data_IF_141417398950
#
_entry.id   IF_141417398950
#
_cell.length_a   1.000
_cell.length_b   1.000
_cell.length_c   1.000
_cell.angle_alpha   90.00
_cell.angle_beta   90.00
_cell.angle_gamma   90.00
#
_symmetry.space_group_name_H-M   'P 1'
#
loop_
_entity.id
_entity.type
_entity.pdbx_description
1 polymer ?
#
# COMPACT_ATOMS: atom_id res chain seq x y z
N UNK A 1 14.01 -20.79 30.94
CA UNK A 1 13.40 -19.50 30.86
C UNK A 1 14.45 -19.40 28.86
N UNK A 2 14.27 -19.77 27.66
CA UNK A 2 15.06 -19.59 26.85
C UNK A 2 14.98 -18.43 26.70
N UNK A 3 15.41 -16.99 26.74
CA UNK A 3 15.49 -16.29 25.85
C UNK A 3 15.34 -15.69 24.89
N UNK A 4 14.65 -16.11 23.86
CA UNK A 4 15.34 -15.52 22.61
C UNK A 4 15.84 -14.31 22.53
N UNK A 5 16.31 -13.56 21.05
CA UNK A 5 17.05 -13.08 21.01
C UNK A 5 16.56 -11.78 20.29
N UNK A 6 15.66 -11.27 20.62
CA UNK A 6 14.31 -9.88 20.23
C UNK A 6 14.53 -9.05 21.45
N UNK A 7 14.03 -7.67 21.00
CA UNK A 7 13.52 -6.70 22.10
C UNK A 7 12.17 -7.04 22.71
N UNK A 8 11.05 -7.59 21.93
CA UNK A 8 9.78 -8.06 22.84
C UNK A 8 9.65 -9.07 21.32
N UNK A 9 8.26 -9.35 21.76
CA UNK A 9 7.30 -10.23 21.37
C UNK A 9 6.88 -9.96 19.32
N UNK A 10 6.45 -8.55 19.68
CA UNK A 10 6.29 -7.45 18.07
C UNK A 10 7.94 -8.03 17.36
N UNK A 11 8.78 -7.98 17.99
CA UNK A 11 10.46 -8.28 17.24
C UNK A 11 10.78 -9.64 17.07
N UNK A 12 9.76 -10.67 17.67
CA UNK A 12 10.09 -11.80 17.58
C UNK A 12 10.31 -12.46 16.06
N UNK A 13 10.93 -13.03 15.34
CA UNK A 13 11.09 -13.79 13.70
C UNK A 13 11.14 -15.16 14.62
N UNK A 14 10.24 -15.58 13.76
CA UNK A 14 10.39 -17.14 13.54
C UNK A 14 10.60 -18.01 12.04
N UNK A 15 12.21 -18.57 12.28
CA UNK A 15 12.18 -19.26 10.95
C UNK A 15 12.44 -20.27 10.90
N UNK A 16 11.85 -20.79 9.49
CA UNK A 16 11.30 -21.82 8.89
C UNK A 16 12.00 -22.89 7.82
N UNK A 17 13.09 -23.29 8.50
CA UNK A 17 14.88 -23.98 7.67
C UNK A 17 14.25 -25.33 6.88
N UNK A 18 13.41 -25.36 6.72
CA UNK A 18 12.87 -26.46 5.67
C UNK A 18 12.37 -25.72 4.47
N UNK A 19 11.97 -25.19 4.68
CA UNK A 19 11.24 -24.10 3.50
C UNK A 19 12.47 -22.50 3.00
N UNK A 20 13.22 -22.40 3.80
CA UNK A 20 14.23 -20.90 3.94
C UNK A 20 13.43 -19.72 4.19
N UNK A 21 12.19 -19.94 4.80
CA UNK A 21 11.11 -18.38 5.24
C UNK A 21 11.68 -17.80 6.64
N UNK A 22 11.08 -17.28 6.81
CA UNK A 22 11.16 -16.06 8.22
C UNK A 22 10.15 -15.34 8.17
N UNK A 23 9.55 -15.53 9.68
CA UNK A 23 8.11 -14.43 9.34
C UNK A 23 7.83 -13.87 10.52
N UNK A 24 7.27 -12.63 11.19
CA UNK A 24 7.10 -11.94 12.69
C UNK A 24 5.77 -12.89 12.87
N UNK A 25 6.32 -13.16 14.30
CA UNK A 25 5.43 -14.22 14.98
C UNK A 25 4.49 -13.47 15.36
N UNK A 26 3.93 -12.21 15.47
CA UNK A 26 2.70 -11.71 15.94
C UNK A 26 1.56 -11.22 14.55
N UNK A 27 2.46 -11.22 13.33
CA UNK A 27 1.92 -10.30 12.18
C UNK A 27 1.62 -11.20 11.26
N UNK A 28 2.06 -12.50 11.00
CA UNK A 28 2.10 -13.62 10.44
C UNK A 28 3.19 -13.08 8.73
N UNK A 29 3.51 -11.68 8.90
CA UNK A 29 4.25 -11.57 7.99
C UNK A 29 5.37 -12.36 7.41
N UNK A 30 5.60 -12.43 5.91
CA UNK A 30 7.06 -13.12 5.70
C UNK A 30 8.10 -12.03 5.16
N UNK A 31 8.88 -12.43 5.75
CA UNK A 31 10.35 -11.02 6.26
C UNK A 31 11.29 -11.21 4.57
N UNK A 32 11.69 -10.19 4.22
CA UNK A 32 12.39 -10.39 3.09
C UNK A 32 13.26 -10.04 3.44
N UNK A 33 13.97 -8.83 4.09
CA UNK A 33 14.89 -8.13 4.55
C UNK A 33 14.56 -7.19 5.89
N UNK A 34 15.88 -7.74 6.56
CA UNK A 34 16.05 -6.85 7.58
C UNK A 34 17.51 -6.00 8.10
N UNK A 35 17.13 -4.76 7.57
CA UNK A 35 18.39 -3.85 7.54
C UNK A 35 18.62 -3.55 9.35
N UNK A 36 19.71 -3.65 10.03
CA UNK A 36 19.58 -3.33 11.88
C UNK A 36 20.40 -2.22 11.98
N UNK A 37 21.12 -1.41 10.82
CA UNK A 37 22.14 -0.15 10.59
C UNK A 37 20.53 0.83 11.19
N UNK A 38 19.76 0.35 9.50
CA UNK A 38 18.75 1.67 9.15
C UNK A 38 17.72 1.29 10.01
N UNK A 39 17.45 0.28 11.10
CA UNK A 39 16.20 -0.23 11.68
C UNK A 39 15.08 -0.29 10.83
N UNK A 40 15.11 -0.89 9.50
CA UNK A 40 14.39 -1.48 8.70
C UNK A 40 13.75 -2.90 8.53
N UNK A 41 12.90 -3.22 7.83
CA UNK A 41 11.87 -4.46 7.99
C UNK A 41 10.80 -4.36 6.48
N UNK A 42 11.98 -5.35 5.45
CA UNK A 42 11.18 -5.42 4.43
C UNK A 42 9.67 -6.62 4.18
N UNK A 43 8.30 -6.12 3.97
CA UNK A 43 7.72 -7.80 4.12
C UNK A 43 8.06 -8.48 2.52
N UNK A 44 7.88 -9.38 2.75
CA UNK A 44 7.82 -10.52 1.58
C UNK A 44 6.54 -10.34 0.12
N UNK A 45 5.92 -10.11 -0.61
CA UNK A 45 5.54 -10.34 -1.87
C UNK A 45 4.37 -10.15 -1.29
N UNK A 46 3.87 -8.42 -0.98
CA UNK A 46 2.97 -7.64 -0.61
C UNK A 46 1.72 -7.42 -1.57
N UNK A 47 1.07 -8.43 -1.52
CA UNK A 47 -0.57 -8.43 -2.89
C UNK A 47 -0.69 -6.73 -3.49
N UNK A 48 -0.81 -6.69 -4.01
CA UNK A 48 -1.82 -5.48 -5.10
C UNK A 48 -3.06 -6.19 -5.51
N UNK A 49 -3.71 -5.33 -5.10
CA UNK A 49 -5.24 -5.23 -4.74
C UNK A 49 -6.04 -5.00 -6.24
N UNK A 50 -6.93 -5.48 -6.84
CA UNK A 50 -7.24 -5.03 -7.96
C UNK A 50 -8.80 -4.84 -7.21
N UNK A 51 -9.89 -3.66 -7.31
CA UNK A 51 -10.21 -2.57 -7.35
C UNK A 51 -11.26 -3.08 -8.44
N UNK A 52 -12.28 -3.87 -9.10
CA UNK A 52 -13.33 -3.65 -9.32
C UNK A 52 -14.12 -2.05 -9.30
N UNK A 53 -14.04 -1.25 -10.18
CA UNK A 53 -15.21 -0.24 -9.98
C UNK A 53 -16.76 -0.09 -10.86
N UNK A 54 -17.93 -0.69 -10.29
CA UNK A 54 -18.95 -0.85 -10.59
C UNK A 54 -19.87 0.50 -10.88
N UNK A 55 -20.69 0.87 -11.59
CA UNK A 55 -21.82 2.20 -10.83
C UNK A 55 -22.70 1.69 -9.82
N UNK A 56 -22.29 0.72 -9.04
CA UNK A 56 -23.03 0.14 -8.40
C UNK A 56 -22.46 0.03 -6.91
N UNK A 57 -20.82 0.26 -6.93
CA UNK A 57 -20.26 0.11 -5.88
C UNK A 57 -19.72 1.36 -5.16
N UNK A 58 -20.15 1.77 -4.20
CA UNK A 58 -19.42 2.74 -3.36
C UNK A 58 -17.85 3.26 -3.25
N UNK A 59 -17.29 3.73 -2.42
CA UNK A 59 -16.31 3.82 -2.21
C UNK A 59 -15.71 2.51 -1.84
N UNK A 60 -14.78 2.47 -2.46
CA UNK A 60 -13.06 1.27 -1.87
C UNK A 60 -12.85 1.84 -0.66
N UNK A 61 -12.93 1.23 0.14
CA UNK A 61 -11.94 0.73 1.61
C UNK A 61 -10.76 -0.21 1.76
N UNK A 62 -9.92 0.62 1.44
CA UNK A 62 -8.61 -0.66 1.97
C UNK A 62 -8.39 -0.11 3.00
N UNK A 63 -8.74 -0.96 4.55
CA UNK A 63 -7.46 -0.79 5.77
C UNK A 63 -6.40 -1.50 5.28
N UNK A 64 -5.23 -0.99 5.01
CA UNK A 64 -4.03 -2.03 5.76
C UNK A 64 -4.20 -2.94 7.42
N UNK A 65 -3.68 -3.73 7.57
CA UNK A 65 -3.46 -4.47 8.57
C UNK A 65 -3.10 -3.15 9.57
N UNK A 66 -3.94 -3.00 10.90
CA UNK A 66 -2.75 -2.41 11.74
C UNK A 66 -1.95 -3.01 12.01
N UNK A 67 -0.69 -2.11 11.68
CA UNK A 67 0.66 -2.69 12.23
C UNK A 67 0.59 -2.88 13.44
N UNK A 68 -0.06 -3.92 13.65
CA UNK A 68 -0.07 -4.42 15.39
C UNK A 68 1.30 -3.99 15.89
N UNK A 69 0.75 -3.04 16.98
CA UNK A 69 1.68 -2.38 17.99
C UNK A 69 2.12 -1.04 17.85
N UNK A 70 2.79 -0.73 19.01
CA UNK A 70 3.85 0.85 18.23
C UNK A 70 5.01 0.65 17.38
N UNK A 71 5.27 -0.68 17.40
CA UNK A 71 6.89 -1.23 17.13
C UNK A 71 7.55 -0.78 15.59
N UNK A 72 6.26 -0.66 14.72
CA UNK A 72 6.87 -0.40 13.40
C UNK A 72 6.01 0.54 12.92
N UNK A 73 6.22 1.47 11.86
CA UNK A 73 5.50 2.17 10.83
C UNK A 73 6.08 2.06 9.64
N UNK A 74 5.43 3.03 8.35
CA UNK A 74 5.39 2.76 7.25
C UNK A 74 6.50 3.83 6.96
N UNK A 75 7.91 3.28 6.33
CA UNK A 75 8.58 4.03 6.01
C UNK A 75 8.36 4.84 4.67
N UNK A 76 8.45 6.38 4.96
CA UNK A 76 8.28 7.48 4.15
C UNK A 76 9.16 6.95 2.97
N UNK A 77 10.57 7.12 2.76
CA UNK A 77 11.43 7.00 2.22
C UNK A 77 11.68 5.65 1.38
N UNK A 78 10.87 4.84 1.60
CA UNK A 78 10.92 3.53 0.70
C UNK A 78 9.89 3.33 0.16
N UNK A 79 8.32 3.61 0.71
CA UNK A 79 7.31 3.58 0.43
C UNK A 79 6.56 4.83 -0.21
N UNK A 80 5.49 4.16 -1.14
CA UNK A 80 4.78 5.40 -2.01
C UNK A 80 3.45 4.02 -2.10
N UNK A 81 2.45 5.00 -1.44
CA UNK A 81 0.73 4.13 -2.46
C UNK A 81 0.79 4.94 -4.17
N UNK A 82 0.38 3.40 -5.01
CA UNK A 82 0.59 3.91 -6.09
C UNK A 82 -1.04 3.22 -6.55
N UNK A 83 -1.71 3.90 -7.16
CA UNK A 83 -3.26 3.17 -7.56
C UNK A 83 -3.29 3.64 -9.01
N UNK A 84 -3.22 2.64 -10.09
CA UNK A 84 -3.28 2.67 -11.34
C UNK A 84 -5.23 2.03 -11.77
N UNK A 85 -5.23 3.35 -13.14
CA UNK A 85 -6.65 2.89 -13.09
C UNK A 85 -7.00 4.04 -13.84
N UNK A 86 -8.30 4.62 -14.08
CA UNK A 86 -9.19 5.61 -14.63
C UNK A 86 -10.12 6.19 -13.66
N UNK A 87 -9.85 7.64 -13.94
CA UNK A 87 -11.10 8.46 -13.47
C UNK A 87 -12.12 8.38 -11.51
N UNK A 88 -10.62 8.19 -10.83
CA UNK A 88 -11.04 7.92 -9.34
C UNK A 88 -10.26 8.84 -8.93
N UNK A 89 -10.23 9.20 -7.58
CA UNK A 89 -9.73 9.74 -6.00
C UNK A 89 -9.52 8.91 -5.44
N UNK A 90 -8.07 9.39 -4.53
CA UNK A 90 -7.69 8.16 -3.62
C UNK A 90 -6.85 9.30 -2.46
N UNK A 91 -7.16 8.73 -1.18
CA UNK A 91 -6.92 9.80 -0.08
C UNK A 91 -6.71 8.99 1.11
N UNK A 92 -5.22 9.42 2.13
CA UNK A 92 -5.02 8.63 3.09
C UNK A 92 -5.32 9.41 4.05
N UNK A 93 -5.97 8.70 5.04
CA UNK A 93 -6.38 8.86 6.30
C UNK A 93 -5.37 8.42 7.64
N UNK A 94 -5.17 9.21 8.42
CA UNK A 94 -4.17 8.36 9.45
C UNK A 94 -5.66 8.23 10.75
N UNK A 95 -5.54 7.34 11.31
CA UNK A 95 -6.92 6.47 11.62
C UNK A 95 -6.15 6.96 13.24
N UNK A 96 -5.10 7.18 13.70
CA UNK A 96 -4.99 8.13 15.15
C UNK A 96 -5.31 9.24 14.96
N UNK A 97 -5.04 9.69 14.01
CA UNK A 97 -5.45 11.66 14.38
C UNK A 97 -6.51 11.93 13.32
N UNK A 98 -7.28 10.86 13.05
CA UNK A 98 -8.88 11.26 11.91
C UNK A 98 -7.97 12.08 10.74
N UNK A 99 -7.15 12.37 10.10
CA UNK A 99 -6.27 14.00 9.55
C UNK A 99 -5.95 12.66 8.28
N UNK A 100 -6.48 13.40 6.89
CA UNK A 100 -6.11 13.15 5.61
C UNK A 100 -4.36 13.81 5.73
N UNK A 101 -3.60 12.56 5.47
CA UNK A 101 -2.00 12.73 5.17
C UNK A 101 -1.72 12.97 3.93
N UNK A 102 -2.56 12.74 2.62
CA UNK A 102 -2.19 12.81 1.52
C UNK A 102 -3.64 12.26 0.90
N UNK A 103 -3.40 12.84 -0.62
CA UNK A 103 -4.50 12.25 -1.38
C UNK A 103 -4.11 12.48 -3.09
N UNK A 104 -4.65 11.67 -4.14
CA UNK A 104 -4.25 11.41 -5.24
C UNK A 104 -5.55 11.08 -5.91
N UNK A 105 -5.10 11.81 -7.50
CA UNK A 105 -6.22 11.30 -8.47
C UNK A 105 -5.77 10.70 -9.83
N UNK A 106 -5.97 10.05 -10.44
CA UNK A 106 -6.06 9.65 -11.80
C UNK A 106 -7.42 9.99 -12.70
N UNK A 107 -6.62 10.41 -13.69
CA UNK A 107 -7.72 10.85 -15.23
C UNK A 107 -7.37 9.92 -16.76
N UNK A 108 -8.11 9.92 -17.50
CA UNK A 108 -7.75 9.35 -18.46
C UNK A 108 -8.00 9.95 -19.98
N UNK A 109 -7.50 10.01 -21.18
CA UNK A 109 -8.70 10.80 -21.79
C UNK A 109 -9.55 9.86 -22.81
N UNK A 110 -10.43 9.96 -23.52
CA UNK A 110 -11.51 9.42 -24.14
C UNK A 110 -10.40 8.29 -25.56
N UNK A 111 -10.63 7.01 -25.15
CA UNK A 111 -10.24 6.16 -26.05
C UNK A 111 -8.86 5.75 -25.62
N UNK A 112 -8.36 6.61 -24.39
CA UNK A 112 -7.25 5.47 -24.30
C UNK A 112 -7.69 3.98 -23.05
N UNK A 113 -6.58 3.50 -23.33
CA UNK A 113 -6.16 2.13 -22.39
C UNK A 113 -4.93 2.62 -21.65
N UNK A 114 -5.42 2.09 -20.41
CA UNK A 114 -4.33 2.17 -19.48
C UNK A 114 -3.24 1.23 -20.04
N UNK A 115 -1.95 2.07 -20.24
CA UNK A 115 -0.74 1.23 -20.97
C UNK A 115 0.04 0.51 -19.89
N UNK A 116 0.57 -0.54 -20.24
CA UNK A 116 1.40 -2.00 -19.13
C UNK A 116 2.34 -1.55 -18.62
N UNK A 117 3.15 -0.02 -18.96
CA UNK A 117 4.25 0.55 -18.39
C UNK A 117 4.11 1.77 -18.32
N UNK A 118 4.25 2.76 -17.51
CA UNK A 118 3.71 4.58 -17.47
C UNK A 118 5.35 4.68 -17.15
N UNK A 119 5.50 5.39 -17.93
CA UNK A 119 6.77 6.59 -17.82
C UNK A 119 7.11 7.46 -16.02
N UNK A 120 5.56 7.67 -15.97
CA UNK A 120 5.62 8.36 -14.59
C UNK A 120 4.33 8.40 -14.20
N UNK A 121 4.18 9.05 -13.20
CA UNK A 121 2.95 8.27 -11.84
C UNK A 121 2.23 9.70 -11.25
N UNK A 122 1.84 10.27 -12.20
CA UNK A 122 1.31 12.06 -12.36
C UNK A 122 -0.06 12.64 -12.25
N UNK A 123 -0.74 11.79 -12.26
CA UNK A 123 -1.94 11.85 -12.56
C UNK A 123 -3.03 11.11 -14.14
N UNK A 124 -2.16 10.80 -14.97
CA UNK A 124 -2.89 10.67 -16.21
C UNK A 124 -2.88 9.18 -15.72
N UNK A 125 -3.30 7.97 -16.53
CA UNK A 125 -3.41 6.56 -15.74
C UNK A 125 -3.15 6.14 -14.42
N UNK A 126 -2.60 6.54 -13.73
CA UNK A 126 -2.22 6.46 -12.22
C UNK A 126 -2.03 7.61 -11.65
N UNK A 127 -1.90 7.33 -10.08
CA UNK A 127 -1.39 8.34 -9.37
C UNK A 127 -0.55 7.73 -7.62
N UNK A 128 -0.01 8.67 -7.10
CA UNK A 128 0.43 8.25 -6.24
C UNK A 128 0.49 9.05 -4.98
N UNK A 129 0.68 8.34 -3.59
CA UNK A 129 0.58 9.53 -2.29
C UNK A 129 2.10 8.88 -1.14
N UNK A 130 2.92 10.04 -1.39
CA UNK A 130 3.42 9.93 -0.27
C UNK A 130 3.24 9.57 1.26
N UNK A 131 3.75 8.83 2.23
CA UNK A 131 3.59 8.18 3.42
C UNK A 131 4.12 9.30 4.16
N UNK A 132 3.01 10.51 5.11
CA UNK A 132 4.23 10.96 6.51
C UNK A 132 4.72 9.97 7.06
N UNK A 133 5.71 10.91 7.86
CA UNK A 133 6.62 9.93 8.94
C UNK A 133 5.40 9.43 9.89
N UNK A 134 6.20 8.35 10.45
CA UNK A 134 5.89 7.57 11.38
C UNK A 134 4.12 7.44 11.71
N UNK A 135 3.63 6.88 9.76
CA UNK A 135 2.29 6.76 10.22
C UNK A 135 2.46 5.10 10.33
N UNK A 136 1.31 4.70 11.40
CA UNK A 136 1.66 3.61 11.99
C UNK A 136 0.10 2.94 11.40
N UNK A 137 -0.68 3.08 11.47
CA UNK A 137 -2.07 2.74 11.16
C UNK A 137 -2.70 3.72 10.65
N UNK A 138 -3.35 3.67 9.24
CA UNK A 138 -4.09 4.42 7.98
C UNK A 138 -4.80 3.39 7.19
N UNK A 139 -6.05 3.95 6.74
CA UNK A 139 -6.83 3.94 5.84
C UNK A 139 -6.43 4.08 4.10
N UNK A 140 -6.76 3.67 3.37
CA UNK A 140 -6.90 4.28 2.04
C UNK A 140 -8.10 3.92 1.77
N UNK A 141 -9.01 5.57 0.94
CA UNK A 141 -10.02 5.41 0.75
C UNK A 141 -9.89 5.58 -0.97
N UNK A 142 -10.61 4.88 -1.73
CA UNK A 142 -10.86 4.81 -2.87
C UNK A 142 -11.50 5.02 -3.83
N UNK A 143 -12.46 6.20 -4.61
CA UNK A 143 -13.45 6.79 -4.64
C UNK A 143 -13.25 7.08 -6.40
N UNK A 144 -14.47 6.70 -7.48
CA UNK A 144 -14.57 6.81 -8.16
C UNK A 144 -15.00 8.70 -8.43
N UNK A 145 -14.74 9.02 -9.89
CA UNK A 145 -14.81 10.28 -10.06
C UNK A 145 -15.84 10.22 -11.09
N UNK A 146 -16.92 10.88 -11.44
CA UNK A 146 -18.24 11.16 -12.24
C UNK A 146 -17.73 12.33 -13.01
N UNK A 147 -16.86 12.03 -13.98
CA UNK A 147 -16.57 13.18 -15.09
C UNK A 147 -16.85 13.01 -16.24
N UNK A 148 -17.15 11.93 -16.47
CA UNK A 148 -17.95 11.40 -18.06
C UNK A 148 -19.01 10.67 -17.69
N UNK A 149 -20.23 10.53 -18.99
CA UNK A 149 -21.32 10.47 -19.00
C UNK A 149 -21.13 8.79 -19.62
N UNK A 150 -19.68 8.47 -20.19
CA UNK A 150 -19.87 7.38 -20.80
C UNK A 150 -19.01 6.47 -19.92
N UNK A 151 -19.89 5.88 -19.91
CA UNK A 151 -19.74 4.11 -19.08
C UNK A 151 -18.35 3.43 -19.66
N UNK A 152 -17.50 3.07 -18.90
CA UNK A 152 -15.93 2.25 -18.88
C UNK A 152 -16.32 1.25 -18.26
N UNK A 153 -15.90 0.02 -18.19
CA UNK A 153 -15.80 -0.47 -17.24
C UNK A 153 -14.42 -0.99 -16.52
N UNK A 154 -13.94 0.36 -15.88
CA UNK A 154 -12.63 0.50 -15.13
C UNK A 154 -12.08 -0.47 -14.30
N UNK A 155 -11.24 -1.39 -14.44
CA UNK A 155 -10.68 -2.04 -13.40
C UNK A 155 -9.46 -1.14 -12.55
N UNK A 156 -9.58 -1.00 -11.56
CA UNK A 156 -8.29 -0.20 -10.92
C UNK A 156 -7.15 -1.17 -9.96
N UNK A 157 -6.05 -0.95 -10.65
CA UNK A 157 -5.55 -1.98 -9.54
C UNK A 157 -4.54 -0.88 -8.30
N UNK A 158 -4.71 -0.98 -7.58
CA UNK A 158 -4.39 -0.70 -5.99
C UNK A 158 -3.35 -1.80 -5.82
N UNK A 159 -1.94 -0.94 -5.72
CA UNK A 159 -0.59 -0.45 -5.65
C UNK A 159 -0.10 -0.39 -3.80
N UNK A 160 -0.01 -0.87 -2.85
CA UNK A 160 0.28 -0.08 -2.16
C UNK A 160 1.80 0.01 -1.19
N UNK A 161 2.46 -0.56 -1.91
CA UNK A 161 3.96 -0.69 -1.65
C UNK A 161 4.81 -1.04 -2.93
N UNK A 162 5.22 -0.19 -3.80
CA UNK A 162 6.17 -0.22 -4.94
C UNK A 162 7.46 0.31 -3.91
N UNK A 163 8.10 -0.21 -4.06
CA UNK A 163 9.94 -0.46 -3.58
C UNK A 163 10.39 0.01 -4.69
N UNK A 164 12.03 0.92 -5.20
CA UNK A 164 12.17 1.74 -5.75
C UNK A 164 12.51 0.28 -6.93
N UNK A 165 11.87 0.74 -8.35
CA UNK A 165 12.52 -0.73 -9.45
C UNK A 165 11.29 -1.44 -9.92
N UNK A 166 10.06 -1.26 -9.27
CA UNK A 166 9.05 -1.74 -10.79
C UNK A 166 9.06 -0.88 -11.74
N UNK A 167 8.93 -1.68 -12.92
CA UNK A 167 9.21 -1.22 -14.57
C UNK A 167 7.78 -0.53 -14.58
#
# INVERSE_FOLDING_TARGET
MTRGCYLDEGFRVVCNEATGSASLALLGWEVDNINISNHTLRHKDFPGIKVPFNRSEGPYVSSFPPIIGQHYSISQANNKFVAMGCDFFAYLLDEETSKVQGSCSSLCNPNDAVPPQLPSCSGLHCCEISFPENLRNYTVWVRRMDYRTEYRENQCGVFTFCGEGFP
#
